data_IF_176224985238
#
_entry.id   IF_176224985238
#
_cell.length_a   1.000
_cell.length_b   1.000
_cell.length_c   1.000
_cell.angle_alpha   90.00
_cell.angle_beta   90.00
_cell.angle_gamma   90.00
#
_symmetry.space_group_name_H-M   'P 1'
#
loop_
_entity.id
_entity.type
_entity.pdbx_description
1 polymer ?
#
# COMPACT_ATOMS: atom_id res chain seq x y z
N UNK A 1 23.50 30.62 3.72
CA UNK A 1 22.63 29.55 2.55
C UNK A 1 21.19 29.68 3.36
N UNK A 2 20.69 30.23 2.68
CA UNK A 2 18.68 29.70 3.15
C UNK A 2 18.66 28.68 2.42
N UNK A 3 17.96 27.55 2.84
CA UNK A 3 17.18 26.11 2.60
C UNK A 3 16.17 26.87 1.44
N UNK A 4 15.54 26.30 0.08
CA UNK A 4 14.14 27.18 -0.71
C UNK A 4 13.65 26.10 0.21
N UNK A 5 11.79 27.03 0.39
CA UNK A 5 10.91 26.91 0.68
C UNK A 5 10.52 25.58 0.23
N UNK A 6 10.28 24.19 0.43
CA UNK A 6 9.45 23.28 -0.14
C UNK A 6 8.04 24.09 -0.46
N UNK A 7 8.06 24.17 -1.90
CA UNK A 7 6.90 24.82 -2.53
C UNK A 7 5.69 23.95 -1.65
N UNK A 8 4.46 24.74 -1.21
CA UNK A 8 3.55 24.09 -1.13
C UNK A 8 3.18 22.80 -2.08
N UNK A 9 3.29 21.78 -2.34
CA UNK A 9 3.10 20.51 -3.24
C UNK A 9 1.49 20.79 -2.09
N UNK A 10 0.40 21.41 -3.06
CA UNK A 10 -1.20 21.19 -2.37
C UNK A 10 -1.62 20.29 -1.51
N UNK A 11 -1.62 20.26 -0.54
CA UNK A 11 -2.38 19.20 0.22
C UNK A 11 -3.78 18.78 0.27
N UNK A 12 -3.76 18.40 -1.16
CA UNK A 12 -4.96 17.31 -0.64
C UNK A 12 -5.06 16.12 -0.15
N UNK A 13 -5.99 16.58 1.01
CA UNK A 13 -6.14 15.26 1.64
C UNK A 13 -6.24 14.18 1.30
N UNK A 14 -5.70 13.15 1.84
CA UNK A 14 -5.60 11.91 1.50
C UNK A 14 -6.72 11.27 1.40
N UNK A 15 -7.31 10.45 0.15
CA UNK A 15 -8.37 9.25 0.19
C UNK A 15 -8.46 8.24 1.21
N UNK A 16 -10.22 8.72 2.17
CA UNK A 16 -9.79 7.62 2.86
C UNK A 16 -11.43 6.96 3.27
N UNK A 17 -11.60 5.90 2.08
CA UNK A 17 -12.46 5.28 1.94
C UNK A 17 -12.76 4.01 2.76
N UNK A 18 -13.86 3.97 3.88
CA UNK A 18 -13.92 2.49 4.58
C UNK A 18 -14.50 1.45 3.57
N UNK A 19 -15.19 0.52 4.59
CA UNK A 19 -15.13 -0.90 3.70
C UNK A 19 -16.40 -1.08 3.04
N UNK A 20 -17.58 0.09 3.34
CA UNK A 20 -18.70 0.24 2.39
C UNK A 20 -18.27 1.04 1.05
N UNK A 21 -17.38 1.82 1.24
CA UNK A 21 -17.13 2.71 0.11
C UNK A 21 -16.18 1.64 -1.06
N UNK A 22 -15.08 0.70 -0.37
CA UNK A 22 -14.41 0.01 -1.18
C UNK A 22 -15.17 -0.70 -2.08
N UNK A 23 -15.93 -1.61 -1.18
CA UNK A 23 -17.11 -2.64 -1.85
C UNK A 23 -17.73 -2.50 -2.79
N UNK A 24 -18.01 -0.60 -2.43
CA UNK A 24 -19.09 -0.36 -4.03
C UNK A 24 -18.53 0.22 -5.58
N UNK A 25 -17.37 -0.10 -5.01
CA UNK A 25 -16.36 0.06 -6.45
C UNK A 25 -15.74 -1.43 -7.01
N UNK A 26 -15.69 -2.06 -5.65
CA UNK A 26 -14.59 -3.71 -6.19
C UNK A 26 -15.26 -4.80 -6.05
N UNK A 27 -15.90 -4.76 -6.90
CA UNK A 27 -16.80 -5.95 -7.43
C UNK A 27 -16.34 -7.25 -7.76
N UNK A 28 -16.27 -8.28 -7.65
CA UNK A 28 -15.98 -9.09 -7.94
C UNK A 28 -15.09 -9.80 -9.50
N UNK A 29 -16.46 -9.38 -10.46
CA UNK A 29 -15.69 -9.22 -11.44
C UNK A 29 -15.22 -8.21 -12.32
N UNK A 30 -14.77 -7.29 -11.41
CA UNK A 30 -13.61 -6.20 -11.67
C UNK A 30 -12.34 -6.75 -10.80
N UNK A 31 -12.57 -7.35 -10.03
CA UNK A 31 -11.16 -8.02 -9.21
C UNK A 31 -10.39 -8.98 -9.96
N UNK A 32 -11.31 -9.93 -10.52
CA UNK A 32 -10.43 -11.48 -10.79
C UNK A 32 -9.69 -11.12 -11.94
N UNK A 33 -10.06 -10.14 -13.27
CA UNK A 33 -9.09 -9.66 -14.29
C UNK A 33 -8.00 -8.82 -13.65
N UNK A 34 -8.19 -7.77 -12.57
CA UNK A 34 -6.95 -7.16 -11.73
C UNK A 34 -6.23 -8.22 -11.69
N UNK A 35 -6.44 -8.85 -10.59
CA UNK A 35 -5.75 -9.92 -9.98
C UNK A 35 -5.12 -10.68 -10.99
N UNK A 36 -5.10 -11.21 -12.19
CA UNK A 36 -4.83 -11.75 -13.35
C UNK A 36 -3.10 -10.94 -13.72
N UNK A 37 -3.88 -9.62 -14.19
CA UNK A 37 -3.08 -8.48 -14.21
C UNK A 37 -1.70 -8.21 -13.86
N UNK A 38 -2.30 -8.17 -12.40
CA UNK A 38 -1.41 -8.08 -11.22
C UNK A 38 -0.01 -9.28 -11.03
N UNK A 39 -0.72 -10.79 -11.36
CA UNK A 39 0.08 -11.77 -11.58
C UNK A 39 1.10 -11.67 -12.95
N UNK A 40 0.30 -11.42 -13.98
CA UNK A 40 1.30 -11.44 -15.23
C UNK A 40 2.43 -10.00 -14.92
N UNK A 41 2.15 -8.92 -14.37
CA UNK A 41 3.29 -7.84 -13.81
C UNK A 41 4.04 -8.02 -13.09
N UNK A 42 3.56 -9.24 -12.35
CA UNK A 42 4.87 -9.88 -11.26
C UNK A 42 5.54 -10.84 -11.97
N UNK A 43 5.11 -11.84 -12.66
CA UNK A 43 5.94 -13.01 -13.14
C UNK A 43 6.53 -12.00 -14.41
N UNK A 44 6.33 -11.06 -15.05
CA UNK A 44 7.32 -10.30 -16.15
C UNK A 44 8.49 -9.82 -15.37
N UNK A 45 8.77 -9.83 -13.57
CA UNK A 45 9.48 -9.30 -13.36
C UNK A 45 9.81 -7.29 -13.17
N UNK A 46 8.26 -7.00 -13.06
CA UNK A 46 7.71 -5.37 -13.22
C UNK A 46 7.43 -5.07 -12.09
N UNK A 47 7.39 -5.95 -10.73
CA UNK A 47 7.40 -5.79 -9.40
C UNK A 47 8.36 -6.00 -8.89
N UNK A 48 8.28 -4.95 -7.83
CA UNK A 48 9.22 -5.40 -6.76
C UNK A 48 8.71 -5.33 -5.56
N UNK A 49 8.31 -6.87 -5.32
CA UNK A 49 7.60 -7.16 -3.93
C UNK A 49 8.72 -7.89 -3.05
N UNK A 50 9.23 -7.37 -1.96
CA UNK A 50 9.84 -7.96 -0.90
C UNK A 50 8.94 -8.79 -0.13
N UNK A 51 9.71 -9.98 0.32
CA UNK A 51 8.94 -10.52 1.54
C UNK A 51 8.15 -10.26 2.77
N UNK A 52 7.09 -10.35 2.73
CA UNK A 52 6.15 -10.35 4.06
C UNK A 52 7.38 -9.66 4.99
N UNK A 53 7.20 -9.29 6.28
CA UNK A 53 7.38 -8.91 7.09
C UNK A 53 6.02 -9.58 8.34
N UNK A 54 6.82 -9.85 9.38
CA UNK A 54 5.64 -10.62 10.28
C UNK A 54 6.28 -10.68 11.43
N UNK A 55 5.21 -9.68 12.54
CA UNK A 55 5.79 -8.95 13.60
C UNK A 55 4.71 -9.68 14.98
N UNK A 56 4.86 -10.60 15.85
CA UNK A 56 4.24 -10.66 17.34
C UNK A 56 3.90 -9.99 17.83
N UNK A 57 2.62 -9.64 18.15
CA UNK A 57 1.68 -8.33 18.97
C UNK A 57 1.77 -8.66 20.06
N UNK A 58 1.67 -8.38 21.57
CA UNK A 58 1.86 -8.88 23.13
C UNK A 58 0.78 -9.78 23.18
N UNK A 59 -0.56 -10.05 21.96
CA UNK A 59 -1.84 -10.57 22.64
C UNK A 59 -1.46 -12.05 22.05
N UNK A 60 -1.71 -13.38 22.94
CA UNK A 60 -1.65 -14.74 22.39
C UNK A 60 -2.36 -14.63 20.93
N UNK A 61 -1.21 -15.60 20.08
CA UNK A 61 -1.50 -15.75 18.72
C UNK A 61 -2.07 -14.50 17.65
N UNK A 62 -1.15 -13.54 18.50
CA UNK A 62 -1.78 -11.91 17.57
C UNK A 62 -0.24 -11.72 16.67
N UNK A 63 -0.68 -11.45 15.46
CA UNK A 63 0.47 -11.28 14.57
C UNK A 63 0.13 -9.75 13.49
N UNK A 64 1.13 -9.14 13.38
CA UNK A 64 1.14 -7.98 12.35
C UNK A 64 1.71 -8.60 11.09
N UNK A 65 1.38 -8.46 10.21
CA UNK A 65 1.91 -8.56 8.85
C UNK A 65 1.81 -6.73 7.60
N UNK A 66 3.07 -7.19 7.38
CA UNK A 66 3.38 -6.10 6.61
C UNK A 66 3.80 -6.37 5.17
N UNK A 67 3.21 -6.27 3.93
CA UNK A 67 2.93 -7.00 2.67
C UNK A 67 4.04 -5.67 1.35
N UNK A 68 4.51 -4.83 1.46
CA UNK A 68 4.84 -3.95 0.41
C UNK A 68 4.89 -4.56 -0.64
N UNK A 69 4.49 -3.37 -1.94
CA UNK A 69 4.72 -3.34 -2.75
C UNK A 69 4.92 -2.46 -3.73
N UNK A 70 5.53 -2.68 -4.70
CA UNK A 70 6.06 -1.34 -5.70
C UNK A 70 5.76 -2.10 -7.35
N UNK A 71 4.77 -0.77 -8.03
CA UNK A 71 4.55 -1.10 -9.29
C UNK A 71 4.53 0.22 -10.00
N UNK A 72 5.06 0.47 -11.49
CA UNK A 72 4.63 1.50 -12.06
C UNK A 72 4.85 2.97 -11.35
N UNK A 73 5.71 3.19 -10.51
CA UNK A 73 5.72 4.49 -9.85
C UNK A 73 4.90 4.04 -8.38
N UNK A 74 4.19 3.55 -8.18
CA UNK A 74 2.81 3.36 -7.09
C UNK A 74 3.46 2.15 -5.81
N UNK A 75 3.60 2.69 -4.79
CA UNK A 75 3.58 1.62 -3.50
C UNK A 75 2.56 1.22 -3.00
N UNK A 76 1.95 -0.17 -3.06
CA UNK A 76 1.09 -0.59 -1.81
C UNK A 76 1.25 -1.16 -0.48
N UNK A 77 1.23 -0.59 0.36
CA UNK A 77 1.48 -1.70 1.67
C UNK A 77 0.42 -2.31 2.24
N UNK A 78 -0.48 -3.43 2.25
CA UNK A 78 -1.44 -3.84 2.73
C UNK A 78 -0.94 -4.21 4.56
N UNK A 79 -1.01 -3.88 5.46
CA UNK A 79 -0.86 -3.93 6.99
C UNK A 79 -2.01 -5.02 7.30
N UNK A 80 -1.82 -6.10 7.63
CA UNK A 80 -2.95 -7.19 8.19
C UNK A 80 -2.79 -7.87 10.09
N UNK A 81 -3.87 -7.38 10.68
CA UNK A 81 -3.84 -7.77 12.17
C UNK A 81 -4.30 -9.07 12.54
N UNK A 82 -4.03 -10.26 12.63
CA UNK A 82 -4.81 -11.52 13.25
C UNK A 82 -4.67 -11.95 14.29
N UNK A 83 -5.81 -12.32 14.76
CA UNK A 83 -5.86 -13.28 16.48
C UNK A 83 -6.30 -14.53 16.29
N UNK A 84 -5.34 -15.07 17.10
CA UNK A 84 -6.21 -16.93 17.45
C UNK A 84 -6.95 -17.12 18.69
N UNK A 85 -8.42 -16.73 18.33
CA UNK A 85 -9.54 -17.26 18.75
C UNK A 85 -10.19 -16.69 20.22
N UNK A 86 -10.53 -15.79 20.18
CA UNK A 86 -11.72 -15.28 20.52
C UNK A 86 -11.83 -13.49 20.88
N UNK A 87 -12.78 -13.12 20.06
CA UNK A 87 -12.61 -11.87 19.70
C UNK A 87 -13.35 -11.03 18.25
N UNK A 88 -13.27 -9.93 17.53
CA UNK A 88 -13.20 -9.09 16.48
C UNK A 88 -12.84 -10.53 15.30
N UNK A 89 -12.88 -9.75 14.23
CA UNK A 89 -12.89 -10.97 12.80
C UNK A 89 -11.17 -11.05 13.22
N UNK A 90 -11.27 -12.75 13.16
CA UNK A 90 -9.84 -13.28 12.51
C UNK A 90 -8.48 -12.26 11.99
N UNK A 91 -8.79 -11.71 11.13
CA UNK A 91 -7.69 -10.83 10.56
C UNK A 91 -8.98 -9.16 10.37
N UNK A 92 -7.92 -8.61 10.47
CA UNK A 92 -8.08 -6.55 10.36
C UNK A 92 -7.44 -6.16 9.04
N UNK A 93 -7.48 -5.67 8.34
CA UNK A 93 -6.63 -5.39 7.15
C UNK A 93 -7.12 -3.95 7.05
N UNK A 94 -5.73 -3.24 6.75
CA UNK A 94 -5.38 -2.16 6.29
C UNK A 94 -4.92 -1.55 4.76
N UNK A 95 -4.80 -0.93 3.88
CA UNK A 95 -3.85 -0.79 2.35
C UNK A 95 -3.52 0.71 2.20
N UNK A 96 -2.49 0.82 2.38
CA UNK A 96 -2.11 2.37 2.01
C UNK A 96 -1.59 2.48 0.77
N UNK A 97 -2.20 3.32 -0.31
CA UNK A 97 -1.22 3.80 -1.74
C UNK A 97 -0.75 4.74 -1.94
N UNK A 98 0.52 5.02 -2.16
CA UNK A 98 1.56 6.24 -2.40
C UNK A 98 1.63 6.11 -3.58
N UNK A 99 1.23 7.32 -4.12
CA UNK A 99 1.83 7.40 -5.51
C UNK A 99 2.98 8.23 -5.62
N UNK A 100 4.32 7.78 -6.18
CA UNK A 100 5.91 8.17 -6.12
C UNK A 100 5.61 9.20 -7.38
N UNK A 101 5.67 10.43 -7.00
CA UNK A 101 6.53 11.04 -8.23
C UNK A 101 7.69 11.69 -8.42
N UNK A 102 8.20 11.64 -9.79
CA UNK A 102 9.44 12.11 -9.82
C UNK A 102 9.72 13.59 -9.15
N UNK A 103 11.03 13.54 -8.16
CA UNK A 103 11.44 14.56 -7.93
C UNK A 103 12.39 14.96 -8.88
N UNK A 104 12.07 15.89 -9.35
CA UNK A 104 12.97 16.27 -10.73
C UNK A 104 13.87 16.71 -9.69
N UNK A 105 15.59 16.06 -10.15
CA UNK A 105 16.57 16.43 -10.25
C UNK A 105 16.59 17.80 -10.52
N UNK A 106 16.82 18.76 -9.16
CA UNK A 106 17.40 20.05 -9.44
C UNK A 106 18.82 19.86 -10.13
N UNK A 107 19.50 19.97 -11.42
CA UNK A 107 20.44 20.19 -11.92
C UNK A 107 20.63 21.43 -11.81
N UNK A 108 21.48 22.20 -11.15
CA UNK A 108 22.00 22.97 -10.76
C UNK A 108 22.68 23.74 -12.37
N UNK A 109 22.78 24.62 -13.08
CA UNK A 109 23.32 25.14 -14.16
C UNK A 109 24.59 25.89 -13.70
N UNK A 110 25.34 25.43 -14.43
CA UNK A 110 27.27 25.68 -14.27
C UNK A 110 27.52 27.56 -14.25
#
# INVERSE_FOLDING_TARGET
>A
MMRPPIANAACELPLLPDNAAVRRHLSLDALLPAIETALIVVCAGRVVQPMRTVMELPGPGSLLFFKPALADSRVDVPGTQGEGRKGPPCALAATLIIQMHDVATHQAPV
#
